data_IF_860042653576
#
_entry.id   IF_860042653576
#
_cell.length_a   1.000
_cell.length_b   1.000
_cell.length_c   1.000
_cell.angle_alpha   90.00
_cell.angle_beta   90.00
_cell.angle_gamma   90.00
#
_symmetry.space_group_name_H-M   'P 1'
#
loop_
_entity.id
_entity.type
_entity.pdbx_description
1 polymer ?
#
# COMPACT_ATOMS: atom_id res chain seq x y z
N UNK A 1 -6.75 3.78 13.15
CA UNK A 1 -6.57 2.41 12.16
C UNK A 1 -7.21 3.45 10.49
N UNK A 2 -8.57 2.88 10.87
CA UNK A 2 -9.98 3.40 9.92
C UNK A 2 -9.22 4.79 8.98
N UNK A 3 -9.24 5.79 9.73
CA UNK A 3 -8.79 7.02 9.66
C UNK A 3 -7.09 6.85 8.50
N UNK A 4 -6.08 6.56 9.23
CA UNK A 4 -5.30 6.52 8.34
C UNK A 4 -5.11 5.58 7.05
N UNK A 5 -5.83 4.37 7.12
CA UNK A 5 -5.92 4.04 5.73
C UNK A 5 -6.90 4.26 4.66
N UNK A 6 -7.89 5.28 5.09
CA UNK A 6 -8.95 5.83 4.26
C UNK A 6 -7.83 7.11 3.99
N UNK A 7 -6.89 7.87 4.81
CA UNK A 7 -5.80 9.10 4.15
C UNK A 7 -4.80 8.85 3.57
N UNK A 8 -5.15 7.58 2.99
CA UNK A 8 -3.76 6.57 2.25
C UNK A 8 -4.50 6.34 1.29
N UNK A 9 -5.70 6.77 0.66
CA UNK A 9 -6.74 6.36 -0.23
C UNK A 9 -7.35 4.78 -0.71
N UNK A 10 -7.16 4.37 0.73
CA UNK A 10 -7.97 2.78 0.47
C UNK A 10 -9.59 2.96 1.32
N UNK A 11 -10.15 1.91 0.18
CA UNK A 11 -11.49 2.01 0.82
C UNK A 11 -11.68 1.35 1.71
N UNK A 12 -12.36 1.18 3.03
CA UNK A 12 -12.20 0.88 4.34
C UNK A 12 -13.73 -0.16 4.29
N UNK A 13 -14.13 -1.39 4.27
CA UNK A 13 -15.16 -1.60 4.69
C UNK A 13 -15.93 -1.63 5.81
N UNK A 14 -17.05 -1.14 6.30
CA UNK A 14 -17.78 -1.31 7.12
C UNK A 14 -17.97 -3.12 7.51
N UNK A 15 -18.46 -3.23 8.81
CA UNK A 15 -18.87 -4.25 9.15
C UNK A 15 -20.14 -5.09 8.40
N UNK A 16 -20.07 -6.56 8.55
CA UNK A 16 -20.54 -7.43 7.63
C UNK A 16 -20.46 -6.98 5.90
N UNK A 17 -19.60 -5.44 5.44
CA UNK A 17 -19.67 -5.85 3.93
C UNK A 17 -18.33 -6.47 3.39
N UNK A 18 -18.30 -6.88 2.50
CA UNK A 18 -17.07 -7.74 1.68
C UNK A 18 -15.32 -6.89 1.56
N UNK A 19 -14.60 -7.13 1.65
CA UNK A 19 -13.75 -6.44 1.69
C UNK A 19 -12.40 -7.90 0.86
N UNK A 20 -11.61 -7.55 0.36
CA UNK A 20 -10.80 -7.66 -0.58
C UNK A 20 -9.85 -8.64 0.68
N UNK A 21 -9.14 -7.85 1.71
CA UNK A 21 -8.16 -8.25 2.23
C UNK A 21 -8.55 -7.52 3.89
N UNK A 22 -8.06 -9.05 4.61
CA UNK A 22 -8.40 -8.65 6.34
C UNK A 22 -7.01 -7.51 6.55
N UNK A 23 -7.20 -6.74 8.05
CA UNK A 23 -6.34 -5.95 8.30
C UNK A 23 -6.56 -6.25 9.81
N UNK A 24 -5.58 -7.20 9.89
CA UNK A 24 -5.60 -7.63 11.75
C UNK A 24 -4.67 -7.04 12.40
N UNK A 25 -4.94 -6.23 13.85
CA UNK A 25 -4.34 -5.25 14.68
C UNK A 25 -4.01 -5.30 15.89
N UNK A 26 -2.56 -5.45 16.23
CA UNK A 26 -2.77 -5.55 17.39
C UNK A 26 -1.20 -4.91 17.64
N UNK A 27 -0.80 -4.84 19.04
CA UNK A 27 0.14 -3.83 19.82
C UNK A 27 0.91 -4.35 20.57
N UNK A 28 2.27 -3.84 20.21
CA UNK A 28 3.28 -4.48 21.47
C UNK A 28 3.86 -5.98 21.14
N UNK A 29 2.87 -7.38 21.36
CA UNK A 29 3.17 -8.52 21.26
C UNK A 29 2.27 -9.01 20.79
N UNK A 30 2.45 -10.21 19.66
CA UNK A 30 1.49 -11.24 19.53
C UNK A 30 0.78 -12.24 20.56
N UNK A 31 0.02 -12.28 21.32
CA UNK A 31 -0.68 -13.47 22.01
C UNK A 31 -0.78 -14.31 21.54
N UNK A 32 -1.07 -15.72 22.54
CA UNK A 32 -1.60 -16.81 21.68
C UNK A 32 -3.35 -16.79 20.27
N UNK A 33 -3.99 -16.28 20.76
CA UNK A 33 -5.16 -16.18 20.30
C UNK A 33 -5.04 -14.96 19.26
N UNK A 34 -4.28 -14.12 19.13
CA UNK A 34 -3.53 -13.55 18.12
C UNK A 34 -3.16 -14.42 16.94
N UNK A 35 -2.07 -15.26 17.21
CA UNK A 35 -1.73 -16.44 16.71
C UNK A 35 -2.57 -16.90 16.09
N UNK A 36 -3.25 -17.96 16.72
CA UNK A 36 -4.77 -18.80 16.33
C UNK A 36 -5.64 -17.94 15.10
N UNK A 37 -5.90 -16.63 15.64
CA UNK A 37 -7.04 -15.96 14.92
C UNK A 37 -6.08 -15.66 13.50
N UNK A 38 -4.60 -15.48 13.45
CA UNK A 38 -4.01 -14.99 12.20
C UNK A 38 -3.93 -16.77 11.67
N UNK A 39 -3.81 -17.84 12.15
CA UNK A 39 -3.39 -18.84 11.76
C UNK A 39 -4.72 -19.23 11.01
N UNK A 40 -6.16 -19.21 11.37
CA UNK A 40 -7.43 -19.45 11.37
C UNK A 40 -7.90 -18.45 10.07
N UNK A 41 -7.13 -17.10 9.59
CA UNK A 41 -7.54 -16.69 8.50
C UNK A 41 -8.01 -17.33 7.26
N UNK A 42 -9.26 -16.78 7.52
CA UNK A 42 -10.17 -17.41 5.87
C UNK A 42 -9.87 -16.70 4.47
N UNK A 43 -9.52 -15.42 4.48
CA UNK A 43 -9.62 -14.53 3.76
C UNK A 43 -7.54 -14.14 3.96
N UNK A 44 -7.45 -13.46 2.58
CA UNK A 44 -6.42 -12.63 2.60
C UNK A 44 -5.90 -11.85 3.67
N UNK A 45 -4.95 -11.65 4.47
CA UNK A 45 -5.12 -11.10 5.70
C UNK A 45 -3.25 -10.53 5.76
N UNK A 46 -3.30 -9.08 6.38
CA UNK A 46 -2.13 -8.35 6.35
C UNK A 46 -2.59 -7.79 7.76
N UNK A 47 -1.26 -8.42 8.53
CA UNK A 47 -1.36 -7.93 10.47
C UNK A 47 -0.54 -6.97 10.62
N UNK A 48 -0.77 -6.02 11.27
CA UNK A 48 -0.46 -4.71 11.33
C UNK A 48 0.04 -4.28 13.30
N UNK A 49 1.21 -4.38 13.56
CA UNK A 49 2.17 -3.81 14.59
C UNK A 49 1.85 -2.30 14.75
N UNK A 50 0.52 -2.19 15.10
CA UNK A 50 -0.14 -0.60 15.70
C UNK A 50 0.99 -0.29 16.78
N UNK A 51 0.93 1.16 16.74
CA UNK A 51 2.20 1.66 18.25
C UNK A 51 3.58 0.94 17.73
N UNK A 52 3.96 1.39 16.79
CA UNK A 52 5.61 0.96 15.93
C UNK A 52 6.51 1.85 16.75
N UNK A 53 5.87 2.82 17.26
CA UNK A 53 6.80 4.17 17.58
C UNK A 53 6.99 3.73 19.15
N UNK A 54 6.54 3.11 19.82
CA UNK A 54 6.80 2.64 21.18
C UNK A 54 7.69 1.70 21.26
N UNK A 55 8.04 0.53 20.10
CA UNK A 55 8.51 -0.24 20.22
C UNK A 55 9.48 -0.82 20.89
N UNK A 56 9.92 0.38 21.57
CA UNK A 56 11.79 0.91 22.30
C UNK A 56 12.55 1.95 21.46
N UNK A 57 13.40 2.36 22.45
CA UNK A 57 14.07 3.66 22.10
C UNK A 57 15.84 3.28 22.66
N UNK A 58 15.78 2.17 22.29
CA UNK A 58 17.45 1.84 22.03
C UNK A 58 18.30 1.31 20.77
N UNK A 59 19.42 1.72 20.81
CA UNK A 59 19.73 1.19 19.13
C UNK A 59 19.12 2.18 18.21
N UNK A 60 18.13 1.49 16.86
CA UNK A 60 17.97 1.80 15.89
C UNK A 60 17.11 2.56 16.01
N UNK A 61 16.24 3.02 16.64
CA UNK A 61 14.90 3.58 16.94
C UNK A 61 13.64 2.19 16.94
N UNK A 62 12.46 3.27 17.07
CA UNK A 62 11.46 2.37 17.63
C UNK A 62 11.12 1.81 16.25
N UNK A 63 11.42 2.53 15.33
CA UNK A 63 10.78 1.76 13.78
C UNK A 63 11.00 0.59 13.43
N UNK A 64 12.52 0.55 13.68
CA UNK A 64 13.26 -0.67 13.31
C UNK A 64 13.24 -1.46 14.36
N UNK A 65 12.70 -1.19 15.16
CA UNK A 65 12.54 -2.99 16.37
C UNK A 65 11.40 -3.11 15.89
N UNK A 66 10.23 -2.35 15.35
CA UNK A 66 9.18 -3.10 15.42
C UNK A 66 9.44 -3.54 14.04
N UNK A 67 9.98 -3.05 12.74
CA UNK A 67 10.81 -3.82 11.83
C UNK A 67 10.97 -5.15 11.95
N UNK A 68 11.69 -5.35 12.59
CA UNK A 68 12.33 -6.86 13.33
C UNK A 68 11.42 -7.31 14.01
N UNK A 69 10.29 -6.99 14.95
CA UNK A 69 9.43 -7.77 15.45
C UNK A 69 8.29 -8.37 14.45
N UNK A 70 8.36 -7.30 13.46
CA UNK A 70 7.13 -8.06 12.38
C UNK A 70 7.80 -9.18 11.52
N UNK A 71 8.89 -8.57 11.05
CA UNK A 71 9.15 -10.27 10.49
C UNK A 71 9.54 -11.22 10.80
N UNK A 72 9.60 -11.19 11.99
CA UNK A 72 9.76 -12.23 13.17
C UNK A 72 8.05 -13.04 13.32
N UNK A 73 7.78 -12.00 13.11
CA UNK A 73 5.94 -12.98 13.17
C UNK A 73 5.68 -13.32 12.19
N UNK A 74 6.16 -12.62 10.85
CA UNK A 74 5.47 -13.32 9.69
C UNK A 74 6.46 -14.55 9.29
N UNK A 75 7.60 -14.52 9.65
CA UNK A 75 8.10 -15.73 9.81
C UNK A 75 7.07 -16.86 10.59
N UNK A 76 6.80 -16.77 11.66
CA UNK A 76 6.18 -17.98 12.68
C UNK A 76 4.86 -18.09 11.76
N UNK A 77 4.09 -17.04 11.18
CA UNK A 77 2.96 -17.41 11.13
C UNK A 77 2.21 -17.48 9.21
N UNK A 78 3.47 -16.97 8.65
CA UNK A 78 3.28 -16.91 7.53
C UNK A 78 2.07 -15.65 6.43
N UNK A 79 1.97 -14.83 7.57
CA UNK A 79 1.01 -14.13 7.68
C UNK A 79 1.88 -13.07 7.34
N UNK A 80 2.49 -11.35 5.98
CA UNK A 80 2.61 -10.10 6.13
C UNK A 80 2.35 -9.68 6.78
N UNK A 81 3.19 -9.20 7.43
CA UNK A 81 3.22 -8.10 9.05
C UNK A 81 3.92 -7.09 8.81
N UNK A 82 3.25 -5.95 8.98
CA UNK A 82 4.13 -4.51 8.82
C UNK A 82 4.12 -3.33 10.38
N UNK A 83 4.96 -2.80 10.74
CA UNK A 83 4.29 -1.84 11.62
C UNK A 83 4.22 -0.73 11.18
N UNK A 84 3.17 -0.24 11.96
CA UNK A 84 2.39 1.26 12.13
C UNK A 84 2.42 2.38 12.92
N UNK A 85 2.33 3.24 13.15
CA UNK A 85 2.21 4.23 13.94
C UNK A 85 0.91 5.04 13.34
N UNK A 86 -0.04 4.47 13.46
CA UNK A 86 -1.38 5.18 12.95
C UNK A 86 -1.76 6.68 13.68
N UNK A 87 -0.77 7.10 14.44
CA UNK A 87 -1.34 8.46 14.72
C UNK A 87 -0.29 9.15 14.35
N UNK A 88 0.57 8.98 13.60
CA UNK A 88 1.72 9.49 12.96
C UNK A 88 1.39 9.69 11.54
N UNK A 89 0.44 8.58 11.08
CA UNK A 89 -0.07 8.66 9.78
C UNK A 89 -1.73 9.44 9.18
N UNK A 90 -1.97 9.65 10.30
CA UNK A 90 -3.10 10.54 10.58
C UNK A 90 -2.93 11.72 10.31
N UNK A 91 -2.06 11.86 11.04
CA UNK A 91 -0.95 13.44 11.12
C UNK A 91 -0.16 13.70 10.08
N UNK A 92 0.24 12.99 8.94
CA UNK A 92 0.58 13.18 8.02
C UNK A 92 -0.19 12.94 6.72
N UNK A 93 -1.54 12.67 6.93
CA UNK A 93 -2.49 12.76 6.09
C UNK A 93 -3.62 13.53 5.83
N UNK A 94 -3.61 14.03 7.54
CA UNK A 94 -4.90 14.68 7.74
C UNK A 94 -4.54 16.23 7.56
N UNK A 95 -4.98 17.25 6.78
CA UNK A 95 -3.91 18.62 6.80
C UNK A 95 -5.03 19.21 8.39
N UNK A 96 -5.85 18.67 8.52
CA UNK A 96 -6.31 19.09 10.15
C UNK A 96 -5.63 19.09 11.06
N UNK A 97 -4.89 18.35 10.87
CA UNK A 97 -3.91 17.67 12.38
C UNK A 97 -2.50 18.18 12.26
N UNK A 98 -1.66 19.08 11.66
CA UNK A 98 -0.85 19.70 11.24
C UNK A 98 -1.59 21.08 10.81
N UNK A 99 -2.22 21.59 11.86
CA UNK A 99 -2.58 23.25 11.52
C UNK A 99 -1.34 24.48 11.84
N UNK A 100 -1.91 25.41 11.58
CA UNK A 100 -0.88 26.52 11.62
C UNK A 100 -0.63 26.59 13.42
N UNK A 101 -1.60 26.42 14.05
CA UNK A 101 -1.18 26.40 15.74
C UNK A 101 -0.37 25.29 16.38
N UNK A 102 -0.34 23.94 15.74
CA UNK A 102 0.00 22.96 16.12
C UNK A 102 1.97 22.89 15.19
N UNK A 103 2.31 23.47 14.14
CA UNK A 103 3.53 23.71 13.92
C UNK A 103 3.88 24.62 14.04
N UNK A 104 3.16 26.14 14.75
CA UNK A 104 3.76 27.02 15.42
C UNK A 104 4.43 26.39 16.79
N UNK A 105 3.36 25.29 17.12
CA UNK A 105 3.97 24.83 19.15
C UNK A 105 5.05 23.96 18.40
N UNK A 106 5.39 23.73 17.40
CA UNK A 106 6.64 22.59 16.89
C UNK A 106 7.96 23.54 16.84
N UNK A 107 7.42 24.83 16.44
CA UNK A 107 7.98 25.61 16.40
C UNK A 107 9.31 26.10 17.20
N UNK A 108 7.73 27.19 18.39
CA UNK A 108 8.05 27.52 19.84
C UNK A 108 9.16 25.88 20.39
N UNK A 109 8.72 24.69 20.84
CA UNK A 109 9.56 23.59 21.30
C UNK A 109 10.91 23.53 20.55
N UNK A 110 11.10 23.85 19.41
CA UNK A 110 12.52 23.55 18.22
C UNK A 110 13.28 24.64 19.17
N UNK A 111 12.97 25.93 19.81
CA UNK A 111 13.87 27.37 20.17
C UNK A 111 13.83 27.31 21.57
N UNK A 112 12.84 27.22 21.85
CA UNK A 112 12.14 27.45 23.71
C UNK A 112 11.26 26.61 24.27
N UNK A 113 12.18 25.84 24.47
CA UNK A 113 10.96 24.53 25.09
C UNK A 113 10.00 24.84 26.18
N UNK A 114 10.51 25.91 27.22
CA UNK A 114 10.19 26.23 28.26
C UNK A 114 8.60 26.83 28.17
N UNK A 115 8.79 28.03 26.46
CA UNK A 115 8.04 28.80 26.66
C UNK A 115 6.78 28.42 25.69
N UNK A 116 6.74 26.71 25.59
CA UNK A 116 5.46 26.38 25.18
C UNK A 116 4.57 26.29 25.97
N UNK A 117 2.99 26.73 25.90
CA UNK A 117 1.92 26.51 26.44
C UNK A 117 1.64 25.20 26.78
N UNK A 118 1.11 24.77 28.11
CA UNK A 118 0.73 23.54 28.91
C UNK A 118 -0.22 22.60 27.87
N UNK A 119 -1.30 23.59 26.98
CA UNK A 119 -2.36 23.40 25.99
C UNK A 119 -1.63 22.55 24.55
N UNK A 120 -1.00 23.11 24.51
CA UNK A 120 -0.26 23.02 23.10
C UNK A 120 0.68 21.98 23.32
N UNK A 121 1.52 21.60 24.70
CA UNK A 121 2.54 20.27 25.09
C UNK A 121 1.44 18.70 25.13
N UNK A 122 0.17 19.19 25.54
CA UNK A 122 -0.73 18.08 25.59
C UNK A 122 -1.08 17.85 24.07
N UNK A 123 -1.50 19.03 23.53
CA UNK A 123 -1.99 18.68 21.68
C UNK A 123 -0.97 17.88 20.66
N UNK A 124 0.55 18.62 21.11
CA UNK A 124 1.53 17.53 20.87
C UNK A 124 1.56 16.22 20.92
N UNK A 125 1.50 15.68 22.16
CA UNK A 125 1.07 14.76 22.67
C UNK A 125 0.17 13.71 22.07
N UNK A 126 -0.96 14.21 22.24
CA UNK A 126 -2.28 13.64 21.58
C UNK A 126 -2.14 13.43 20.25
N UNK A 127 -1.37 14.20 19.47
CA UNK A 127 -1.57 14.30 17.97
C UNK A 127 -0.15 13.79 17.40
N UNK A 128 0.58 13.54 17.75
CA UNK A 128 1.82 13.32 17.26
C UNK A 128 3.06 12.23 18.17
N UNK A 129 2.20 11.73 19.35
CA UNK A 129 3.64 11.36 20.46
C UNK A 129 4.84 12.03 20.52
N UNK A 130 5.46 11.31 22.10
CA UNK A 130 6.67 11.63 22.02
C UNK A 130 7.39 11.47 20.51
N UNK A 131 7.58 10.31 20.42
CA UNK A 131 8.32 9.67 19.01
C UNK A 131 8.25 11.17 17.49
N UNK A 132 7.01 11.36 17.39
CA UNK A 132 6.57 11.95 16.20
C UNK A 132 7.00 13.33 16.53
N UNK A 133 6.48 13.70 17.75
CA UNK A 133 7.16 15.13 18.61
C UNK A 133 8.57 15.34 18.11
N UNK A 134 9.42 14.65 18.47
CA UNK A 134 10.81 14.55 18.55
C UNK A 134 11.28 14.60 17.19
N UNK A 135 11.02 14.14 16.06
CA UNK A 135 10.60 13.88 14.23
C UNK A 135 10.68 15.19 14.06
N UNK A 136 9.33 15.88 14.47
CA UNK A 136 9.25 17.05 14.07
C UNK A 136 9.95 18.25 14.22
N UNK A 137 10.22 18.67 15.62
CA UNK A 137 11.19 19.02 16.11
C UNK A 137 12.29 19.35 14.99
N UNK A 138 13.17 18.24 15.29
CA UNK A 138 14.35 18.07 14.35
C UNK A 138 14.35 18.48 13.24
N UNK A 139 13.22 18.03 12.46
CA UNK A 139 12.79 18.64 10.76
C UNK A 139 12.92 20.37 11.08
N UNK A 140 11.96 20.97 12.02
CA UNK A 140 11.90 22.27 12.67
C UNK A 140 13.23 22.79 12.19
N UNK A 141 14.11 22.49 13.09
CA UNK A 141 15.32 22.78 13.43
C UNK A 141 15.98 23.02 12.11
N UNK A 142 15.76 21.92 11.16
CA UNK A 142 16.38 21.77 9.36
C UNK A 142 15.36 22.92 8.87
N UNK A 143 14.66 24.00 9.26
CA UNK A 143 13.93 24.43 8.32
C UNK A 143 12.49 23.94 7.29
N UNK A 144 12.41 22.64 7.84
CA UNK A 144 11.41 21.95 7.34
C UNK A 144 9.77 23.15 7.15
N UNK A 145 9.06 22.84 6.30
CA UNK A 145 7.57 23.47 6.43
C UNK A 145 6.83 22.04 6.46
N UNK A 146 5.68 22.67 6.86
CA UNK A 146 4.24 22.16 7.10
C UNK A 146 4.14 20.84 6.23
N UNK A 147 4.28 21.06 4.64
CA UNK A 147 4.40 20.23 4.25
C UNK A 147 5.78 19.32 4.11
N UNK A 148 6.65 19.41 3.94
CA UNK A 148 7.53 18.84 4.44
C UNK A 148 7.41 18.14 6.00
N UNK A 149 6.68 18.57 6.67
CA UNK A 149 6.61 17.76 8.03
C UNK A 149 5.73 16.61 7.55
N UNK A 150 4.44 16.94 6.76
CA UNK A 150 3.67 15.68 6.66
C UNK A 150 3.83 14.71 5.87
N UNK A 151 4.83 14.91 5.16
CA UNK A 151 5.83 13.70 4.52
C UNK A 151 6.57 13.33 5.38
N UNK A 152 7.30 13.69 6.08
CA UNK A 152 8.36 13.05 7.47
C UNK A 152 7.43 12.15 8.03
N UNK A 153 6.38 12.71 8.44
CA UNK A 153 4.85 12.02 9.45
C UNK A 153 4.69 10.48 8.40
N UNK A 154 4.42 11.09 7.33
CA UNK A 154 3.90 9.67 6.48
C UNK A 154 5.13 8.51 6.38
N UNK A 155 6.57 9.13 5.94
CA UNK A 155 7.50 8.23 5.76
C UNK A 155 7.60 7.13 6.70
N UNK A 156 7.60 8.32 8.19
CA UNK A 156 8.12 7.47 9.43
C UNK A 156 6.74 6.71 10.21
N UNK A 157 5.93 7.12 10.11
CA UNK A 157 5.04 6.27 9.96
C UNK A 157 4.39 4.77 9.48
N UNK A 158 5.16 4.73 8.69
CA UNK A 158 5.26 3.29 7.47
C UNK A 158 3.90 2.80 7.10
N UNK A 159 3.15 4.02 6.55
CA UNK A 159 1.83 3.62 6.03
C UNK A 159 2.16 3.42 4.62
N UNK A 160 2.97 3.75 3.91
CA UNK A 160 3.26 3.15 2.81
C UNK A 160 3.58 2.34 2.28
N UNK A 161 4.18 1.70 3.14
CA UNK A 161 4.67 -0.19 3.17
C UNK A 161 3.67 -0.60 3.71
N UNK A 162 2.97 -0.41 4.45
CA UNK A 162 1.46 -0.64 4.95
C UNK A 162 0.61 -0.80 3.55
N UNK A 163 0.07 0.16 3.03
CA UNK A 163 -0.75 0.46 1.70
C UNK A 163 -0.33 -0.61 0.78
N UNK A 164 0.99 -0.54 0.37
CA UNK A 164 1.71 -1.87 -0.79
C UNK A 164 1.79 -3.17 -0.33
N UNK A 165 1.56 -2.92 0.76
CA UNK A 165 1.34 -4.84 1.42
C UNK A 165 0.04 -5.18 1.18
N UNK A 166 -1.05 -4.01 1.65
CA UNK A 166 -2.29 -4.25 1.27
C UNK A 166 -2.88 -4.73 -0.52
N UNK A 167 -2.19 -3.45 -0.83
CA UNK A 167 -2.37 -4.07 -2.28
C UNK A 167 -1.77 -4.91 -3.04
N UNK A 168 -0.49 -5.84 -2.13
CA UNK A 168 -0.41 -6.97 -3.22
C UNK A 168 -0.75 -7.75 -2.59
N UNK A 169 -1.61 -7.91 -1.19
CA UNK A 169 -2.30 -8.71 -1.06
C UNK A 169 -4.11 -8.81 -1.33
N UNK A 170 -4.16 -8.05 -1.97
CA UNK A 170 -5.18 -7.40 -2.56
C UNK A 170 -5.35 -7.81 -3.92
N UNK A 171 -4.17 -8.11 -4.82
CA UNK A 171 -4.04 -8.01 -6.42
C UNK A 171 -4.81 -9.51 -6.71
N UNK A 172 -4.25 -10.56 -6.17
CA UNK A 172 -4.85 -11.80 -6.78
C UNK A 172 -6.52 -12.06 -6.81
N UNK A 173 -6.90 -11.61 -5.37
CA UNK A 173 -8.49 -11.64 -4.86
C UNK A 173 -9.00 -10.66 -6.16
N UNK A 174 -8.56 -9.46 -6.38
CA UNK A 174 -8.97 -8.54 -7.36
C UNK A 174 -8.98 -8.83 -8.70
N UNK A 175 -8.12 -9.37 -9.02
CA UNK A 175 -8.04 -10.34 -10.68
C UNK A 175 -8.95 -11.58 -10.51
N UNK A 176 -8.97 -12.24 -9.18
CA UNK A 176 -9.96 -13.38 -9.50
C UNK A 176 -11.64 -12.89 -9.88
N UNK A 177 -11.74 -11.47 -9.15
CA UNK A 177 -13.39 -11.47 -9.14
C UNK A 177 -13.40 -10.08 -10.43
N UNK A 178 -12.38 -9.66 -10.99
CA UNK A 178 -12.66 -9.22 -12.85
C UNK A 178 -12.88 -10.36 -13.15
N UNK A 179 -12.09 -11.29 -13.11
CA UNK A 179 -12.50 -12.13 -14.41
C UNK A 179 -13.59 -13.14 -14.44
N UNK A 180 -13.76 -13.68 -12.80
CA UNK A 180 -15.16 -14.52 -12.14
C UNK A 180 -16.67 -13.39 -12.75
N UNK A 181 -16.86 -12.05 -12.60
CA UNK A 181 -17.29 -11.13 -13.29
C UNK A 181 -17.30 -10.78 -14.65
N UNK A 182 -16.18 -11.07 -15.78
CA UNK A 182 -16.28 -10.46 -16.79
C UNK A 182 -17.05 -12.27 -17.52
N UNK A 183 -16.97 -13.68 -17.22
CA UNK A 183 -17.54 -14.73 -16.97
C UNK A 183 -18.39 -14.42 -17.13
N UNK A 184 -18.99 -14.22 -15.66
CA UNK A 184 -20.69 -14.20 -16.08
C UNK A 184 -21.35 -13.22 -16.75
N UNK A 185 -20.51 -12.16 -17.07
CA UNK A 185 -21.36 -11.46 -17.92
C UNK A 185 -20.74 -11.96 -19.27
N UNK A 186 -19.80 -12.82 -19.94
CA UNK A 186 -20.08 -13.13 -21.46
C UNK A 186 -20.61 -14.45 -21.71
N UNK A 187 -21.43 -14.96 -20.72
CA UNK A 187 -22.37 -16.08 -20.36
C UNK A 187 -23.38 -15.97 -20.90
N UNK A 188 -23.77 -13.94 -20.78
CA UNK A 188 -24.72 -13.40 -21.48
C UNK A 188 -24.25 -12.99 -22.67
N UNK A 189 -23.22 -12.17 -23.11
CA UNK A 189 -22.68 -11.50 -24.21
C UNK A 189 -21.02 -12.03 -24.24
N UNK A 190 -21.38 -12.73 -25.00
CA UNK A 190 -19.61 -13.34 -25.56
C UNK A 190 -18.95 -12.41 -25.65
N UNK A 191 -19.19 -10.95 -26.93
CA UNK A 191 -18.97 -9.98 -27.34
C UNK A 191 -17.56 -8.84 -26.12
N UNK A 192 -18.48 -8.76 -24.66
CA UNK A 192 -18.00 -8.42 -23.78
C UNK A 192 -16.57 -8.81 -23.60
N UNK A 193 -15.81 -10.11 -23.71
CA UNK A 193 -14.53 -10.32 -23.50
C UNK A 193 -13.71 -10.07 -24.47
N UNK A 194 -14.20 -9.60 -25.81
CA UNK A 194 -13.49 -8.84 -26.65
C UNK A 194 -13.35 -7.57 -26.62
N UNK A 195 -13.79 -6.54 -26.08
CA UNK A 195 -13.79 -5.49 -25.98
C UNK A 195 -12.57 -4.62 -25.59
N UNK A 196 -11.62 -3.46 -26.23
CA UNK A 196 -10.57 -3.33 -26.14
C UNK A 196 -10.54 -2.85 -24.35
N UNK A 197 -11.56 -2.14 -23.70
CA UNK A 197 -11.80 -1.62 -22.04
C UNK A 197 -11.39 -2.91 -21.56
N UNK A 198 -11.78 -3.85 -21.70
CA UNK A 198 -11.91 -5.24 -21.15
C UNK A 198 -10.82 -6.27 -21.10
N UNK A 199 -10.01 -6.10 -22.24
CA UNK A 199 -8.54 -6.62 -23.00
C UNK A 199 -7.84 -5.76 -21.21
N UNK A 200 -7.80 -4.89 -21.74
CA UNK A 200 -6.74 -3.73 -21.08
C UNK A 200 -6.96 -3.47 -19.46
N UNK A 201 -8.39 -3.64 -18.86
CA UNK A 201 -8.61 -4.33 -17.57
C UNK A 201 -8.23 -5.42 -16.98
N UNK A 202 -7.80 -6.47 -17.73
CA UNK A 202 -7.91 -7.24 -17.42
C UNK A 202 -6.17 -7.77 -17.31
N UNK A 203 -5.89 -6.83 -18.35
CA UNK A 203 -4.20 -6.48 -18.54
C UNK A 203 -3.68 -5.97 -16.98
N UNK A 204 -3.90 -4.71 -16.64
CA UNK A 204 -3.89 -3.98 -15.82
C UNK A 204 -4.04 -5.08 -14.47
N UNK A 205 -5.26 -5.41 -14.13
CA UNK A 205 -5.18 -6.76 -13.05
C UNK A 205 -4.14 -7.52 -13.15
N UNK A 206 -4.09 -8.22 -13.80
CA UNK A 206 -3.32 -9.16 -14.70
C UNK A 206 -1.49 -8.60 -14.03
N UNK A 207 -0.82 -7.88 -13.94
CA UNK A 207 0.44 -6.99 -14.09
C UNK A 207 0.32 -6.58 -12.99
N UNK A 208 -0.58 -6.29 -11.82
CA UNK A 208 -0.63 -6.12 -10.48
C UNK A 208 -0.04 -7.35 -9.58
N UNK A 209 -0.66 -8.63 -9.89
CA UNK A 209 -0.65 -9.90 -9.63
C UNK A 209 1.03 -9.92 -9.75
N UNK A 210 1.26 -9.93 -10.73
CA UNK A 210 2.71 -10.68 -11.57
C UNK A 210 3.89 -9.55 -10.42
N UNK A 211 3.08 -8.50 -10.42
CA UNK A 211 4.45 -7.47 -9.85
C UNK A 211 4.26 -7.46 -8.42
N UNK A 212 3.10 -8.29 -7.59
CA UNK A 212 3.00 -8.32 -6.19
C UNK A 212 3.69 -9.44 -6.19
N UNK A 213 3.93 -10.40 -7.19
CA UNK A 213 5.00 -11.35 -6.56
C UNK A 213 6.50 -11.29 -7.10
N UNK A 214 6.83 -9.91 -7.46
CA UNK A 214 8.33 -9.57 -7.35
C UNK A 214 8.79 -9.91 -8.90
N UNK A 215 7.54 -10.17 -10.08
CA UNK A 215 8.06 -10.01 -11.46
C UNK A 215 7.88 -8.96 -11.79
N UNK A 216 9.06 -8.39 -13.06
CA UNK A 216 9.06 -7.12 -13.09
C UNK A 216 8.09 -7.28 -14.58
N UNK A 217 7.10 -6.66 -14.83
CA UNK A 217 6.39 -5.83 -15.64
C UNK A 217 6.99 -4.37 -16.68
N UNK A 218 7.98 -4.71 -17.62
CA UNK A 218 8.47 -3.31 -18.08
C UNK A 218 7.46 -3.32 -18.79
N UNK A 219 6.57 -2.07 -18.74
CA UNK A 219 5.66 -1.26 -19.56
C UNK A 219 6.19 -0.12 -20.63
N UNK A 220 6.76 0.00 -21.45
CA UNK A 220 7.59 0.90 -22.01
C UNK A 220 6.60 1.55 -22.97
N UNK A 221 6.67 2.55 -23.40
CA UNK A 221 5.21 3.31 -24.29
C UNK A 221 5.46 3.08 -26.11
N UNK A 222 6.17 2.46 -26.43
CA UNK A 222 6.40 2.10 -27.78
C UNK A 222 5.59 1.17 -28.38
N UNK A 223 5.57 1.08 -29.76
CA UNK A 223 4.85 -0.26 -30.21
C UNK A 223 6.27 -1.91 -30.22
N UNK A 224 6.73 -1.39 -30.38
CA UNK A 224 8.02 -1.99 -30.25
C UNK A 224 7.78 -3.08 -29.00
N UNK A 225 7.79 -2.27 -28.14
CA UNK A 225 7.93 -2.10 -26.51
C UNK A 225 7.14 -3.51 -25.95
N UNK A 226 5.61 -3.23 -26.51
CA UNK A 226 4.83 -3.84 -26.42
C UNK A 226 4.87 -5.21 -27.54
N UNK A 227 5.36 -5.20 -28.32
CA UNK A 227 5.68 -6.84 -28.94
C UNK A 227 6.13 -7.24 -27.94
N UNK A 228 7.86 -6.78 -27.97
CA UNK A 228 8.38 -7.18 -27.24
C UNK A 228 7.70 -7.79 -25.29
N UNK A 229 7.06 -7.19 -24.65
CA UNK A 229 5.99 -7.61 -23.91
C UNK A 229 5.57 -8.52 -24.26
N UNK A 230 4.60 -8.87 -25.09
CA UNK A 230 3.48 -9.81 -25.87
C UNK A 230 4.70 -10.87 -25.53
N UNK A 231 5.61 -10.88 -26.42
CA UNK A 231 6.35 -11.85 -26.34
C UNK A 231 7.06 -12.69 -25.16
N UNK A 232 7.74 -11.86 -24.22
CA UNK A 232 8.05 -12.05 -22.93
C UNK A 232 7.07 -12.80 -22.45
N UNK A 233 5.81 -12.39 -21.68
CA UNK A 233 4.62 -13.14 -20.92
C UNK A 233 4.16 -14.26 -21.75
N UNK A 234 4.24 -14.42 -23.09
CA UNK A 234 3.79 -15.56 -23.67
C UNK A 234 5.24 -16.80 -23.42
N UNK A 235 6.09 -16.18 -23.23
CA UNK A 235 7.39 -17.46 -23.02
C UNK A 235 7.27 -17.25 -21.35
N UNK A 236 6.80 -16.67 -20.23
CA UNK A 236 6.50 -16.80 -19.07
C UNK A 236 5.45 -17.89 -18.58
N UNK A 237 4.00 -17.75 -19.66
CA UNK A 237 2.79 -18.55 -18.92
C UNK A 237 2.79 -19.87 -19.64
N UNK A 238 4.06 -20.36 -20.57
CA UNK A 238 4.62 -21.98 -20.51
C UNK A 238 5.81 -22.40 -19.93
N UNK A 239 6.27 -21.48 -18.89
CA UNK A 239 7.26 -22.21 -17.97
C UNK A 239 6.63 -22.56 -16.85
N UNK A 240 7.50 -23.05 -15.84
CA UNK A 240 7.08 -24.01 -14.80
C UNK A 240 6.42 -22.89 -13.58
N UNK A 241 5.17 -22.05 -13.80
CA UNK A 241 4.62 -21.26 -13.32
C UNK A 241 3.31 -21.73 -12.82
N UNK A 242 2.50 -21.03 -11.82
CA UNK A 242 1.44 -21.40 -11.27
C UNK A 242 -0.15 -20.84 -12.36
N UNK A 243 -0.60 -21.67 -11.70
CA UNK A 243 -2.14 -21.81 -13.15
C UNK A 243 -2.30 -20.28 -12.67
N UNK A 244 -2.43 -19.45 -11.94
CA UNK A 244 -2.54 -17.85 -11.61
C UNK A 244 -2.05 -17.32 -12.45
N UNK A 245 -0.60 -17.08 -12.22
CA UNK A 245 0.60 -16.73 -12.98
C UNK A 245 0.34 -16.90 -14.34
N UNK A 246 0.38 -18.36 -15.06
CA UNK A 246 -0.32 -18.55 -16.84
C UNK A 246 -1.33 -17.54 -16.82
N UNK A 247 -1.87 -17.78 -16.27
CA UNK A 247 -3.62 -17.05 -16.83
C UNK A 247 -3.16 -15.52 -16.82
N UNK A 248 -2.50 -14.94 -15.60
CA UNK A 248 -2.24 -13.41 -15.95
C UNK A 248 -1.35 -12.56 -16.78
N UNK A 249 -0.37 -13.89 -17.13
CA UNK A 249 0.58 -13.86 -18.52
C UNK A 249 0.01 -14.07 -19.66
N UNK A 250 -0.96 -14.65 -19.80
CA UNK A 250 -1.52 -14.60 -21.14
C UNK A 250 -2.60 -13.36 -20.90
N UNK A 251 -3.08 -12.76 -20.24
CA UNK A 251 -3.80 -11.80 -20.05
C UNK A 251 -3.12 -10.25 -20.63
N UNK A 252 -1.97 -10.28 -19.82
CA UNK A 252 -0.77 -9.22 -20.10
C UNK A 252 -0.43 -9.59 -21.38
N UNK A 253 -0.18 -10.54 -21.95
CA UNK A 253 0.09 -11.05 -23.56
C UNK A 253 -0.59 -10.56 -24.28
N UNK A 254 -1.97 -10.30 -24.65
CA UNK A 254 -3.11 -10.43 -24.76
C UNK A 254 -3.21 -8.88 -25.00
N UNK A 255 -3.14 -8.07 -24.05
CA UNK A 255 -3.33 -6.70 -23.59
C UNK A 255 -2.34 -6.02 -24.71
N UNK A 256 -0.44 -6.29 -24.04
CA UNK A 256 -0.03 -5.76 -24.58
C UNK A 256 -0.20 -6.29 -26.56
N UNK A 257 -0.68 -7.39 -26.97
CA UNK A 257 -0.49 -6.94 -28.56
C UNK A 257 -1.94 -6.44 -29.33
N UNK A 258 -3.21 -6.01 -28.49
CA UNK A 258 -4.38 -4.78 -28.35
C UNK A 258 -2.83 -3.63 -28.38
N UNK A 259 -2.46 -3.41 -27.83
CA UNK A 259 -1.67 -1.55 -27.34
C UNK A 259 -1.14 -1.94 -28.75
N UNK A 260 -0.09 -2.61 -29.06
CA UNK A 260 0.81 -2.70 -30.30
C UNK A 260 -0.13 -2.95 -31.51
N UNK A 261 -0.77 -3.30 -31.56
CA UNK A 261 -1.87 -3.21 -33.28
C UNK A 261 -2.73 -1.58 -32.76
N UNK A 262 -3.23 -1.23 -32.15
CA UNK A 262 -3.58 0.18 -32.03
C UNK A 262 -2.43 1.32 -32.35
N UNK A 263 -1.09 1.29 -32.39
CA UNK A 263 -0.40 2.07 -32.48
C UNK A 263 -0.18 2.35 -34.00
N UNK A 264 -1.24 1.22 -34.77
CA UNK A 264 -1.09 1.07 -35.99
C UNK A 264 -1.81 2.22 -36.83
N UNK A 265 -2.97 1.98 -36.00
CA UNK A 265 -4.29 2.62 -36.33
C UNK A 265 -4.45 4.65 -36.25
N UNK A 266 -2.89 5.00 -35.35
CA UNK A 266 -2.84 6.36 -34.86
C UNK A 266 -2.31 7.27 -36.33
N UNK A 267 -3.34 7.79 -36.92
CA UNK A 267 -2.38 8.68 -37.98
C UNK A 267 -1.19 8.90 -38.02
N UNK A 268 -0.43 8.71 -38.69
CA UNK A 268 0.89 9.58 -38.94
C UNK A 268 0.69 11.05 -38.54
N UNK A 269 1.32 11.83 -37.51
CA UNK A 269 0.92 13.20 -37.48
C UNK A 269 2.34 13.83 -38.78
N UNK A 270 1.62 14.24 -39.40
CA UNK A 270 1.71 14.98 -41.27
C UNK A 270 3.02 15.74 -40.80
N UNK A 271 3.90 15.80 -40.14
CA UNK A 271 5.40 16.89 -40.17
C UNK A 271 5.21 17.94 -41.58
#
# INVERSE_FOLDING_TARGET
MTRALRGAGLAVAGPGESADVEVYVFVETVNADDRAALASALRPTVAVLNKADLAGFRGDGPIEVATRRCRELERATAVPTRPLSALLAVAGTDPTVLDRALVDALRILATAPEAVPDAARRRLGAELDLFGTACAVSAVRSGARRDDLAALLRTVSGLAELSAEIERTAAPVRYRRLTAGLAAMAARDSRVLTGDDVVLARMAAAAAVVGAAGVPDRSEATRSDQLRRAIHWQRYAVGPVSALHRACATDIARGALRLWARADDAPAARR
#
